data_IF_113622899963
#
_entry.id   IF_113622899963
#
_cell.length_a   1.000
_cell.length_b   1.000
_cell.length_c   1.000
_cell.angle_alpha   90.00
_cell.angle_beta   90.00
_cell.angle_gamma   90.00
#
_symmetry.space_group_name_H-M   'P 1'
#
loop_
_entity.id
_entity.type
_entity.pdbx_description
1 polymer ?
#
# COMPACT_ATOMS: atom_id res chain seq x y z
N UNK A 1 -8.75 1.32 -22.28
CA UNK A 1 -9.05 0.34 -21.40
C UNK A 1 -8.78 0.94 -20.01
N UNK A 2 -9.96 0.41 -19.18
CA UNK A 2 -9.41 0.75 -17.79
C UNK A 2 -7.97 -0.12 -16.93
N UNK A 3 -7.22 0.60 -16.81
CA UNK A 3 -5.73 -0.51 -16.18
C UNK A 3 -6.43 -1.29 -14.73
N UNK A 4 -5.98 -2.01 -14.54
CA UNK A 4 -6.58 -3.01 -13.57
C UNK A 4 -5.42 -2.36 -12.26
N UNK A 5 -5.97 -1.45 -11.05
CA UNK A 5 -5.67 -0.87 -10.62
C UNK A 5 -5.42 -2.15 -8.92
N UNK A 6 -4.24 -2.33 -8.34
CA UNK A 6 -3.82 -3.12 -7.14
C UNK A 6 -3.14 -2.08 -5.93
N UNK A 7 -3.50 -2.50 -4.79
CA UNK A 7 -2.97 -1.81 -3.64
C UNK A 7 -1.92 -2.93 -3.28
N UNK A 8 -0.83 -2.97 -2.91
CA UNK A 8 0.28 -3.85 -2.51
C UNK A 8 0.70 -3.85 -0.67
N UNK A 9 0.40 -4.60 -0.37
CA UNK A 9 0.32 -4.77 1.40
C UNK A 9 2.22 -5.32 1.58
N UNK A 10 2.33 -5.26 2.93
CA UNK A 10 3.56 -5.71 3.33
C UNK A 10 4.20 -6.97 2.96
N UNK A 11 3.24 -7.63 3.50
CA UNK A 11 3.31 -9.56 3.04
C UNK A 11 3.91 -9.59 1.47
N UNK A 12 2.85 -9.19 0.66
CA UNK A 12 3.25 -9.51 -0.77
C UNK A 12 4.22 -8.93 -1.70
N UNK A 13 4.53 -7.41 -1.23
CA UNK A 13 5.81 -6.98 -1.50
C UNK A 13 6.83 -7.76 -1.24
N UNK A 14 7.21 -7.90 0.23
CA UNK A 14 7.80 -8.67 0.42
C UNK A 14 7.82 -10.43 -0.41
N UNK A 15 6.96 -10.98 -0.31
CA UNK A 15 6.81 -12.09 -1.41
C UNK A 15 7.41 -11.97 -2.79
N UNK A 16 7.27 -10.65 -3.30
CA UNK A 16 7.17 -10.50 -4.65
C UNK A 16 8.83 -9.90 -4.91
N UNK A 17 9.71 -9.77 -3.48
CA UNK A 17 10.98 -9.74 -4.05
C UNK A 17 11.55 -10.97 -3.40
N UNK A 18 11.49 -11.59 -2.36
CA UNK A 18 12.24 -12.61 -1.78
C UNK A 18 11.69 -14.42 -3.14
N UNK A 19 10.57 -14.30 -3.56
CA UNK A 19 10.62 -15.42 -4.50
C UNK A 19 10.58 -14.94 -5.78
N UNK A 20 11.37 -15.24 -6.59
CA UNK A 20 11.34 -15.69 -8.02
C UNK A 20 10.13 -15.69 -8.75
N UNK A 21 9.08 -16.85 -7.77
CA UNK A 21 8.50 -17.66 -8.99
C UNK A 21 6.79 -17.31 -8.48
N UNK A 22 6.83 -16.41 -7.25
CA UNK A 22 5.61 -16.00 -6.72
C UNK A 22 4.66 -15.37 -7.78
N UNK A 23 3.26 -15.68 -7.19
CA UNK A 23 2.39 -14.77 -7.77
C UNK A 23 2.56 -13.06 -7.56
N UNK A 24 2.76 -13.18 -6.42
CA UNK A 24 3.24 -11.67 -6.24
C UNK A 24 4.60 -11.26 -7.08
N UNK A 25 5.72 -12.01 -7.19
CA UNK A 25 6.70 -11.37 -8.24
C UNK A 25 5.97 -10.97 -10.09
N UNK A 26 4.80 -11.32 -10.10
CA UNK A 26 4.21 -11.27 -11.83
C UNK A 26 3.79 -10.30 -11.35
N UNK A 27 2.85 -9.88 -9.99
CA UNK A 27 2.28 -8.45 -10.35
C UNK A 27 3.22 -7.48 -10.27
N UNK A 28 4.89 -7.59 -9.87
CA UNK A 28 6.25 -6.81 -9.51
C UNK A 28 5.96 -6.42 -11.18
N UNK A 29 6.04 -7.27 -11.81
CA UNK A 29 6.36 -7.05 -13.32
C UNK A 29 5.78 -6.81 -14.35
N UNK A 30 4.70 -7.11 -13.84
CA UNK A 30 3.41 -6.60 -14.99
C UNK A 30 3.31 -4.71 -14.42
N UNK A 31 3.57 -4.41 -13.34
CA UNK A 31 2.92 -2.97 -12.81
C UNK A 31 4.75 -2.35 -13.21
N UNK A 32 5.88 -3.09 -13.51
CA UNK A 32 7.30 -2.45 -13.87
C UNK A 32 7.12 -2.16 -15.63
N UNK A 33 5.92 -3.50 -16.01
CA UNK A 33 5.60 -3.32 -17.57
C UNK A 33 4.46 -2.27 -18.22
N UNK A 34 3.53 -1.66 -16.87
CA UNK A 34 2.78 -0.41 -16.93
C UNK A 34 1.73 -1.37 -17.72
N UNK A 35 1.18 -2.64 -17.37
CA UNK A 35 0.50 -3.11 -17.87
C UNK A 35 -1.25 -3.44 -16.62
N UNK A 36 -0.41 -3.29 -15.31
CA UNK A 36 -1.06 -2.53 -14.11
C UNK A 36 -0.91 -1.55 -13.44
N UNK A 37 -1.66 -0.97 -13.03
CA UNK A 37 -1.47 0.42 -12.30
C UNK A 37 -1.59 -0.06 -10.47
N UNK A 38 0.30 -0.12 -10.13
CA UNK A 38 -0.01 -0.80 -8.79
C UNK A 38 0.61 0.40 -7.76
N UNK A 39 -0.19 0.41 -6.69
CA UNK A 39 -0.37 1.40 -5.61
C UNK A 39 0.38 0.91 -3.97
N UNK A 40 1.30 1.55 -3.41
CA UNK A 40 1.50 1.32 -2.09
C UNK A 40 2.04 2.17 -1.12
N UNK A 41 1.46 2.20 0.58
CA UNK A 41 1.66 3.16 0.93
C UNK A 41 3.11 3.20 1.53
N UNK A 42 3.47 4.47 2.22
CA UNK A 42 4.57 4.83 2.57
C UNK A 42 5.12 3.80 3.94
N UNK A 43 3.79 3.73 5.14
CA UNK A 43 3.91 2.68 5.99
C UNK A 43 4.20 1.29 5.64
N UNK A 44 3.09 0.61 4.21
CA UNK A 44 3.71 -0.82 3.74
C UNK A 44 5.51 -1.00 3.67
N UNK A 45 5.91 0.10 2.99
CA UNK A 45 7.10 -0.09 2.53
C UNK A 45 7.80 -0.06 3.72
N UNK A 46 7.46 1.33 4.88
CA UNK A 46 8.75 1.15 6.08
C UNK A 46 8.83 -0.58 7.05
N UNK A 47 7.36 -0.57 6.92
CA UNK A 47 7.27 -2.28 7.60
C UNK A 47 8.25 -2.80 6.71
N UNK A 48 8.03 -3.12 5.34
CA UNK A 48 8.84 -4.30 4.50
C UNK A 48 9.99 -3.96 4.69
N UNK A 49 10.71 -2.83 4.71
CA UNK A 49 11.98 -2.47 4.35
C UNK A 49 12.53 -2.94 6.14
N UNK A 50 11.78 -2.59 7.35
CA UNK A 50 12.12 -3.17 8.58
C UNK A 50 12.11 -4.67 8.75
N UNK A 51 11.47 -5.57 7.89
CA UNK A 51 11.25 -6.69 8.37
C UNK A 51 12.40 -7.62 7.74
N UNK A 52 12.19 -6.89 6.30
CA UNK A 52 13.55 -7.57 5.42
C UNK A 52 15.01 -7.58 6.23
N UNK A 53 15.39 -6.36 6.74
CA UNK A 53 16.57 -5.66 7.49
C UNK A 53 16.70 -6.43 8.62
N UNK A 54 15.64 -7.24 9.32
CA UNK A 54 15.39 -7.70 10.39
C UNK A 54 15.83 -9.39 10.56
N UNK A 55 14.73 -10.34 8.93
CA UNK A 55 15.18 -11.36 8.63
C UNK A 55 16.06 -11.36 7.29
N UNK A 56 16.37 -10.92 6.83
CA UNK A 56 17.72 -11.00 5.49
C UNK A 56 17.76 -9.42 5.36
N UNK A 57 18.85 -9.11 6.20
CA UNK A 57 19.34 -7.66 5.67
C UNK A 57 20.50 -7.59 4.26
N UNK A 58 20.95 -8.70 3.67
CA UNK A 58 21.27 -8.72 2.50
C UNK A 58 20.62 -8.35 1.25
N UNK A 59 19.29 -8.62 1.42
CA UNK A 59 18.02 -8.30 0.68
C UNK A 59 17.84 -7.02 0.41
N UNK A 60 18.00 -6.31 1.52
CA UNK A 60 17.79 -4.71 1.38
C UNK A 60 18.20 -4.19 -0.07
N UNK A 61 18.80 -4.20 -0.44
CA UNK A 61 19.58 -3.54 -1.90
C UNK A 61 18.72 -3.76 -2.73
N UNK A 62 18.48 -5.19 -2.97
CA UNK A 62 17.92 -5.84 -3.93
C UNK A 62 16.17 -5.32 -3.63
N UNK A 63 15.64 -5.40 -2.72
CA UNK A 63 14.28 -4.85 -2.55
C UNK A 63 14.02 -3.49 -2.87
N UNK A 64 14.88 -2.50 -2.19
CA UNK A 64 14.81 -0.51 -2.61
C UNK A 64 14.99 -0.78 -4.25
N UNK A 65 15.78 -1.95 -5.41
CA UNK A 65 15.88 -1.24 -6.65
C UNK A 65 14.55 -2.11 -7.29
N UNK A 66 14.01 -2.69 -6.62
CA UNK A 66 12.96 -3.92 -7.31
C UNK A 66 11.13 -2.78 -6.91
N UNK A 67 11.53 -2.23 -5.76
CA UNK A 67 10.31 -1.46 -5.56
C UNK A 67 10.13 -0.03 -6.55
N UNK A 68 11.82 0.60 -7.09
CA UNK A 68 11.80 1.63 -8.39
C UNK A 68 11.40 1.12 -9.30
N UNK A 69 12.19 -0.12 -9.95
CA UNK A 69 11.65 -0.77 -10.78
C UNK A 69 10.18 -1.46 -11.17
N UNK A 70 9.77 -1.32 -10.09
CA UNK A 70 8.56 -1.92 -10.41
C UNK A 70 7.48 -0.45 -11.20
N UNK A 71 7.91 0.60 -10.69
CA UNK A 71 6.98 1.49 -10.87
C UNK A 71 5.61 1.99 -9.82
N UNK A 72 5.86 1.52 -8.98
CA UNK A 72 4.78 1.62 -7.75
C UNK A 72 4.19 3.18 -7.70
N UNK A 73 3.13 3.35 -7.13
CA UNK A 73 2.48 4.85 -6.99
C UNK A 73 2.20 4.59 -5.41
N UNK A 74 2.70 5.21 -4.80
CA UNK A 74 3.40 5.84 -3.61
C UNK A 74 1.97 6.52 -2.92
N UNK A 75 0.97 6.37 -2.07
CA UNK A 75 0.07 6.90 -1.65
C UNK A 75 0.58 7.28 -0.41
N UNK A 76 0.32 8.60 0.17
CA UNK A 76 0.82 9.13 1.59
C UNK A 76 -0.15 8.44 2.51
N UNK A 77 0.54 7.85 3.94
CA UNK A 77 -0.37 7.53 4.90
C UNK A 77 -1.73 8.38 5.53
N UNK A 78 -2.76 7.90 5.86
CA UNK A 78 -3.66 8.83 6.31
C UNK A 78 -3.57 9.69 7.90
N UNK A 79 -4.17 10.62 8.34
CA UNK A 79 -3.47 11.21 9.30
C UNK A 79 -3.82 10.58 10.15
N UNK A 80 -3.25 10.70 11.62
CA UNK A 80 -3.93 10.31 12.85
C UNK A 80 -4.91 10.38 12.97
N UNK A 81 -5.94 11.60 13.16
CA UNK A 81 -6.89 12.11 13.00
C UNK A 81 -7.96 11.09 11.98
N UNK A 82 -7.45 11.08 10.65
CA UNK A 82 -8.45 10.26 9.76
C UNK A 82 -8.11 8.30 10.29
N UNK A 83 -7.09 8.12 10.68
CA UNK A 83 -7.52 6.85 11.37
C UNK A 83 -8.11 6.72 12.82
N UNK A 84 -8.25 7.79 13.61
CA UNK A 84 -9.00 7.52 14.84
C UNK A 84 -10.38 7.72 14.25
N UNK A 85 -10.96 8.35 13.47
CA UNK A 85 -12.34 8.50 13.04
C UNK A 85 -12.88 7.04 12.46
N UNK A 86 -11.42 6.61 11.47
CA UNK A 86 -11.74 5.36 11.06
C UNK A 86 -11.57 4.03 11.85
N UNK A 87 -11.50 4.20 13.37
CA UNK A 87 -11.20 2.72 13.95
C UNK A 87 -12.36 1.65 13.45
N UNK A 88 -13.42 1.83 13.28
CA UNK A 88 -14.85 1.07 13.24
C UNK A 88 -15.13 0.30 11.78
N UNK A 89 -13.62 0.62 10.89
CA UNK A 89 -14.00 -0.20 9.51
C UNK A 89 -13.24 -1.23 9.37
N UNK A 90 -12.34 -2.12 10.38
CA UNK A 90 -12.07 -3.63 10.81
C UNK A 90 -11.06 -3.62 11.78
N UNK A 91 -11.73 -4.83 12.68
CA UNK A 91 -11.12 -4.89 13.57
C UNK A 91 -9.95 -5.09 14.11
N UNK A 92 -8.87 -4.94 13.00
CA UNK A 92 -7.81 -4.98 13.49
C UNK A 92 -7.51 -3.18 13.58
N UNK A 93 -6.89 -2.77 14.48
CA UNK A 93 -6.75 -1.13 14.29
C UNK A 93 -5.56 -0.77 13.71
N UNK A 94 -4.84 -2.34 13.38
CA UNK A 94 -3.44 -2.07 12.91
C UNK A 94 -3.44 -1.70 11.54
N UNK A 95 -4.83 -2.52 11.06
CA UNK A 95 -5.20 -2.22 9.51
C UNK A 95 -5.95 -1.16 8.89
N UNK A 96 -6.06 -0.22 10.03
CA UNK A 96 -7.43 0.96 9.56
C UNK A 96 -6.65 2.02 8.82
N UNK A 97 -5.09 1.78 8.88
CA UNK A 97 -4.01 2.90 7.89
C UNK A 97 -3.90 2.27 6.57
N UNK A 98 -4.04 1.16 6.42
CA UNK A 98 -3.42 0.45 5.15
C UNK A 98 -4.83 0.45 4.47
N UNK A 99 -5.82 0.39 5.01
CA UNK A 99 -7.33 0.33 4.18
C UNK A 99 -7.63 1.47 4.14
N UNK A 100 -7.56 2.65 4.60
CA UNK A 100 -7.84 3.97 4.18
C UNK A 100 -6.73 4.30 3.01
N UNK A 101 -5.45 3.82 2.68
CA UNK A 101 -4.52 4.16 1.95
C UNK A 101 -5.31 3.49 0.69
N UNK A 102 -5.75 2.35 0.80
CA UNK A 102 -6.15 1.28 -0.44
C UNK A 102 -7.17 1.84 -0.98
N UNK A 103 -8.24 2.81 -0.12
CA UNK A 103 -9.36 3.53 -0.46
C UNK A 103 -9.31 4.46 -0.92
N UNK A 104 -8.26 5.30 -0.84
CA UNK A 104 -7.55 6.80 -1.58
C UNK A 104 -6.70 6.08 -2.83
N UNK A 105 -6.33 5.21 -2.95
CA UNK A 105 -5.82 4.61 -4.28
C UNK A 105 -6.94 3.86 -5.28
N UNK A 106 -8.28 3.36 -4.51
CA UNK A 106 -8.98 2.86 -5.43
C UNK A 106 -10.50 3.99 -6.14
N UNK A 107 -10.72 4.27 -4.93
CA UNK A 107 -11.24 5.89 -5.26
C UNK A 107 -11.40 7.18 -5.17
N UNK A 108 -12.26 7.73 -6.41
CA UNK A 108 -12.08 9.07 -5.99
C UNK A 108 -13.25 9.14 -4.87
N UNK A 109 -13.21 9.61 -3.75
CA UNK A 109 -13.93 9.68 -2.70
C UNK A 109 -14.24 11.16 -3.13
N UNK A 110 -15.19 11.97 -2.66
CA UNK A 110 -15.65 13.21 -2.60
C UNK A 110 -15.36 13.14 -1.06
N UNK A 111 -14.06 14.37 -0.58
CA UNK A 111 -13.99 15.01 0.31
C UNK A 111 -15.35 15.08 0.96
N UNK A 112 -16.26 14.90 1.69
CA UNK A 112 -17.34 15.80 2.29
C UNK A 112 -17.42 15.05 3.94
N UNK A 113 -16.53 15.85 4.58
CA UNK A 113 -17.03 16.13 5.57
C UNK A 113 -16.60 17.93 6.37
N UNK A 114 -16.93 18.27 5.59
CA UNK A 114 -17.05 19.16 6.02
C UNK A 114 -18.51 19.18 7.21
N UNK A 115 -18.10 19.23 8.14
CA UNK A 115 -19.29 19.57 9.60
C UNK A 115 -20.26 20.57 9.19
N UNK A 116 -21.19 20.03 9.15
CA UNK A 116 -22.79 20.57 8.63
C UNK A 116 -24.16 19.72 9.16
N UNK A 117 -24.19 19.41 10.64
CA UNK A 117 -25.15 19.46 11.11
C UNK A 117 -24.66 19.34 12.62
N UNK A 118 -24.72 20.71 13.10
CA UNK A 118 -25.07 20.21 14.65
C UNK A 118 -26.73 21.18 14.71
N UNK A 119 -27.18 20.46 15.29
CA UNK A 119 -29.18 20.95 15.31
C UNK A 119 -29.31 22.47 15.61
N UNK A 120 -30.62 22.80 14.91
CA UNK A 120 -31.69 23.45 15.20
C UNK A 120 -31.46 24.27 16.15
#
# INVERSE_FOLDING_TARGET
MSKIKIFLDSSAVIAGVISSAGAARVLLVMSENGQIESFISEQVIAESERSIARKISHALPEFRQTLKDANLKVVHNPTQEEIKENLYLIADPDDVPILLAAMKSSCRLPCNTQSQAFSR
#
